data_IF_818679164506
#
_entry.id   IF_818679164506
#
_cell.length_a   1.000
_cell.length_b   1.000
_cell.length_c   1.000
_cell.angle_alpha   90.00
_cell.angle_beta   90.00
_cell.angle_gamma   90.00
#
_symmetry.space_group_name_H-M   'P 1'
#
loop_
_entity.id
_entity.type
_entity.pdbx_description
1 polymer ?
#
# COMPACT_ATOMS: atom_id res chain seq x y z
N UNK A 1 -19.24 -17.47 -16.30
CA UNK A 1 -18.88 -16.88 -14.76
C UNK A 1 -17.65 -16.90 -14.49
N UNK A 2 -17.10 -16.05 -15.18
CA UNK A 2 -15.71 -16.07 -15.14
C UNK A 2 -15.19 -14.99 -13.86
N UNK A 3 -14.87 -16.24 -12.55
CA UNK A 3 -14.46 -15.49 -11.35
C UNK A 3 -13.02 -14.36 -11.96
N UNK A 4 -13.41 -13.29 -11.80
CA UNK A 4 -12.42 -12.12 -11.50
C UNK A 4 -11.27 -12.38 -11.03
N UNK A 5 -10.28 -12.97 -10.56
CA UNK A 5 -9.09 -13.47 -9.80
C UNK A 5 -8.47 -11.60 -9.74
N UNK A 6 -9.29 -11.23 -8.23
CA UNK A 6 -8.79 -10.27 -7.51
C UNK A 6 -7.21 -10.43 -7.65
N UNK A 7 -6.64 -9.45 -8.80
CA UNK A 7 -5.02 -9.19 -8.84
C UNK A 7 -4.90 -8.71 -7.48
N UNK A 8 -4.02 -8.87 -6.83
CA UNK A 8 -3.15 -7.97 -5.69
C UNK A 8 -2.51 -7.48 -6.28
N UNK A 9 -2.51 -5.63 -5.99
CA UNK A 9 -1.63 -4.73 -6.02
C UNK A 9 -0.14 -4.88 -5.50
N UNK A 10 1.04 -4.70 -5.87
CA UNK A 10 1.98 -4.78 -4.89
C UNK A 10 2.57 -3.09 -4.94
N UNK A 11 2.69 -2.59 -4.03
CA UNK A 11 3.23 -1.32 -3.70
C UNK A 11 4.64 -1.59 -2.85
N UNK A 12 5.72 -0.99 -2.99
CA UNK A 12 6.96 -0.59 -2.47
C UNK A 12 7.23 0.57 -1.80
N UNK A 13 6.92 0.21 -0.09
CA UNK A 13 7.81 1.56 0.06
C UNK A 13 9.02 1.47 0.57
N UNK A 14 10.41 2.62 -0.03
CA UNK A 14 11.31 2.89 0.43
C UNK A 14 12.01 3.71 0.96
N UNK A 15 11.94 3.84 2.19
CA UNK A 15 12.30 5.00 3.04
C UNK A 15 13.28 4.23 4.52
N UNK A 16 13.70 5.16 5.09
CA UNK A 16 14.37 4.68 6.41
C UNK A 16 13.68 4.71 7.73
N UNK A 17 12.90 5.78 7.77
CA UNK A 17 11.78 5.85 8.53
C UNK A 17 10.51 5.02 8.83
N UNK A 18 10.84 4.11 9.70
CA UNK A 18 9.81 3.08 9.95
C UNK A 18 8.48 3.41 9.99
N UNK A 19 7.97 4.90 10.47
CA UNK A 19 6.30 5.28 10.49
C UNK A 19 6.05 5.04 9.12
N UNK A 20 6.89 5.76 8.33
CA UNK A 20 6.62 5.99 7.27
C UNK A 20 5.54 4.87 6.38
N UNK A 21 6.23 4.05 6.77
CA UNK A 21 6.41 2.30 5.79
C UNK A 21 4.64 2.18 6.90
N UNK A 22 4.44 2.12 8.34
CA UNK A 22 2.94 1.89 8.60
C UNK A 22 1.99 2.24 8.12
N UNK A 23 2.50 4.21 8.32
CA UNK A 23 1.43 5.00 7.50
C UNK A 23 0.50 4.70 6.39
N UNK A 24 1.56 4.41 5.19
CA UNK A 24 1.07 3.69 3.94
C UNK A 24 0.19 2.80 3.88
N UNK A 25 0.73 1.43 5.16
CA UNK A 25 0.12 0.33 5.09
C UNK A 25 -1.03 0.55 5.65
N UNK A 26 -1.37 1.60 6.91
CA UNK A 26 -2.68 2.05 7.62
C UNK A 26 -4.21 2.94 6.33
N UNK A 27 -2.82 3.05 5.23
CA UNK A 27 -3.82 4.09 4.32
C UNK A 27 -4.20 3.18 3.07
N UNK A 28 -3.40 1.98 2.42
CA UNK A 28 -3.56 1.16 1.69
C UNK A 28 -4.13 0.12 2.15
N UNK A 29 -4.24 -0.39 3.60
CA UNK A 29 -4.06 -1.78 3.72
C UNK A 29 -5.68 -1.23 5.13
N UNK A 30 -6.70 -0.88 4.55
CA UNK A 30 -7.60 -0.55 5.30
C UNK A 30 -8.31 -2.26 6.31
N UNK A 31 -8.23 -2.16 7.49
CA UNK A 31 -8.64 -2.77 8.31
C UNK A 31 -10.11 -3.09 7.87
N UNK A 32 -10.61 -4.14 8.46
CA UNK A 32 -11.97 -4.16 8.74
C UNK A 32 -12.63 -3.35 9.30
N UNK A 33 -12.02 -2.51 10.09
CA UNK A 33 -13.28 -1.33 10.71
C UNK A 33 -13.72 -0.44 9.64
N UNK A 34 -13.68 -0.31 8.26
CA UNK A 34 -14.56 -0.17 7.37
C UNK A 34 -15.74 -0.60 7.60
N UNK A 35 -15.94 -1.45 7.82
CA UNK A 35 -17.51 -1.57 7.93
C UNK A 35 -18.32 -1.23 9.04
N UNK A 36 -17.97 -1.11 10.35
CA UNK A 36 -18.25 -0.49 11.53
C UNK A 36 -18.40 1.02 10.95
N UNK A 37 -17.46 1.80 10.26
CA UNK A 37 -18.22 3.39 9.50
C UNK A 37 -18.85 3.14 8.94
N UNK A 38 -19.34 2.35 7.62
CA UNK A 38 -19.96 2.08 7.08
C UNK A 38 -21.47 1.95 7.61
N UNK A 39 -21.30 1.32 8.51
CA UNK A 39 -22.66 1.01 9.10
C UNK A 39 -23.34 2.00 9.90
N UNK A 40 -22.09 2.56 10.79
CA UNK A 40 -22.19 4.02 11.37
C UNK A 40 -22.95 5.57 10.60
N UNK A 41 -22.43 5.37 9.36
CA UNK A 41 -22.89 6.10 8.22
C UNK A 41 -24.11 5.95 7.34
N UNK A 42 -24.33 4.82 7.31
CA UNK A 42 -25.79 4.60 7.22
C UNK A 42 -26.74 4.34 8.11
N UNK A 43 -26.44 4.31 9.70
CA UNK A 43 -27.03 4.77 10.42
C UNK A 43 -27.96 6.33 11.11
N UNK A 44 -26.12 7.67 10.14
CA UNK A 44 -26.40 8.48 10.81
C UNK A 44 -27.37 9.37 8.99
N UNK A 45 -26.90 8.43 8.31
CA UNK A 45 -27.33 9.39 7.05
C UNK A 45 -28.74 8.71 6.17
N UNK A 46 -29.20 7.76 6.98
CA UNK A 46 -30.56 6.72 6.23
C UNK A 46 -30.43 5.95 4.97
N UNK A 47 -28.82 5.64 4.03
CA UNK A 47 -28.56 5.66 3.02
C UNK A 47 -27.92 4.51 3.40
N UNK A 48 -27.58 2.74 2.78
CA UNK A 48 -27.13 2.24 2.17
C UNK A 48 -25.52 3.02 2.14
N UNK A 49 -24.79 2.69 2.83
CA UNK A 49 -23.20 2.67 2.43
C UNK A 49 -23.00 2.21 1.12
N UNK A 50 -22.23 2.64 -0.02
CA UNK A 50 -21.73 2.26 -1.29
C UNK A 50 -20.85 1.50 -0.60
N UNK A 51 -21.35 0.02 -1.08
CA UNK A 51 -20.25 -1.44 -0.86
C UNK A 51 -18.91 -0.74 -1.71
N UNK A 52 -17.72 -0.32 -1.02
CA UNK A 52 -16.68 -0.11 -1.90
C UNK A 52 -15.51 -1.63 -1.80
N UNK A 53 -15.53 -2.12 -3.21
CA UNK A 53 -14.38 -3.04 -3.50
C UNK A 53 -13.09 -2.64 -3.02
N UNK A 54 -12.63 -2.76 -2.04
CA UNK A 54 -11.31 -2.25 -1.62
C UNK A 54 -10.26 -3.40 -2.41
N UNK A 55 -9.39 -3.03 -3.49
CA UNK A 55 -8.69 -3.35 -3.94
C UNK A 55 -7.86 -4.44 -2.52
N UNK A 56 -7.47 -5.69 -2.89
CA UNK A 56 -6.47 -6.24 -2.51
C UNK A 56 -4.88 -5.74 -2.85
N UNK A 57 -4.40 -5.08 -1.55
CA UNK A 57 -3.09 -4.40 -1.80
C UNK A 57 -2.02 -4.67 -0.80
N UNK A 58 -1.15 -5.35 -1.37
CA UNK A 58 -0.09 -5.84 -0.94
C UNK A 58 1.42 -5.00 -0.54
N UNK A 59 1.76 -4.08 0.74
CA UNK A 59 2.77 -3.14 0.67
C UNK A 59 3.93 -4.24 1.01
N UNK A 60 5.17 -3.94 0.41
CA UNK A 60 6.71 -4.44 1.17
C UNK A 60 7.36 -3.34 1.65
N UNK A 61 7.84 -3.55 2.58
CA UNK A 61 8.84 -2.43 2.55
C UNK A 61 10.12 -2.67 2.48
N UNK A 62 11.13 -1.70 1.87
CA UNK A 62 12.56 -1.50 1.85
C UNK A 62 13.35 -0.53 3.22
N UNK A 63 13.79 -0.72 4.09
CA UNK A 63 14.62 0.57 4.60
C UNK A 63 15.64 1.54 4.09
N UNK A 64 15.95 0.52 3.28
CA UNK A 64 17.23 1.52 2.29
C UNK A 64 16.94 1.08 0.99
N UNK A 65 17.79 2.10 -0.11
CA UNK A 65 17.66 2.03 -1.68
C UNK A 65 18.05 0.90 -1.99
N UNK A 66 19.10 0.04 -1.56
CA UNK A 66 19.80 -0.78 -2.38
C UNK A 66 18.91 -2.07 -2.23
N UNK A 67 18.13 -1.99 -1.07
CA UNK A 67 17.31 -2.95 -0.68
C UNK A 67 15.69 -2.96 -1.67
N UNK A 68 15.41 -1.92 -1.79
CA UNK A 68 14.20 -1.53 -2.74
C UNK A 68 15.26 -1.91 -4.03
N UNK A 69 16.63 -1.78 -4.63
CA UNK A 69 16.93 -1.97 -5.65
C UNK A 69 16.66 -3.97 -6.19
N UNK A 70 17.20 -4.34 -4.92
CA UNK A 70 16.90 -5.93 -4.46
C UNK A 70 16.02 -6.48 -5.07
N UNK A 71 14.63 -5.49 -4.27
CA UNK A 71 13.30 -6.59 -4.22
C UNK A 71 12.59 -6.01 -5.79
N UNK A 72 12.65 -4.88 -6.16
CA UNK A 72 12.52 -4.81 -7.58
C UNK A 72 12.95 -5.24 -8.27
N UNK A 73 13.98 -5.82 -8.26
CA UNK A 73 14.75 -7.17 -9.73
C UNK A 73 14.16 -8.48 -9.16
N UNK A 74 13.86 -8.80 -8.10
CA UNK A 74 13.60 -10.10 -7.76
C UNK A 74 11.96 -10.31 -8.17
N UNK A 75 11.06 -9.68 -7.95
CA UNK A 75 9.69 -9.21 -8.27
C UNK A 75 9.91 -9.12 -10.06
N UNK A 76 10.29 -8.46 -10.55
CA UNK A 76 10.73 -8.64 -11.93
C UNK A 76 11.27 -10.12 -12.44
N UNK A 77 11.84 -10.78 -11.67
CA UNK A 77 12.46 -11.56 -11.62
C UNK A 77 11.12 -12.61 -11.75
N UNK A 78 10.29 -13.07 -10.45
CA UNK A 78 9.35 -13.70 -10.45
C UNK A 78 8.01 -13.10 -11.19
N UNK A 79 8.36 -12.39 -12.34
CA UNK A 79 6.80 -11.74 -12.67
C UNK A 79 5.67 -11.04 -12.19
N UNK A 80 6.03 -10.96 -10.88
CA UNK A 80 5.28 -10.51 -10.06
C UNK A 80 5.69 -8.63 -9.56
N UNK A 81 5.61 -8.25 -10.95
CA UNK A 81 6.34 -6.42 -10.49
C UNK A 81 5.58 -5.80 -9.41
N UNK A 82 5.92 -4.87 -8.69
CA UNK A 82 5.21 -3.69 -8.12
C UNK A 82 4.73 -2.64 -9.05
N UNK A 83 3.55 -2.75 -8.62
CA UNK A 83 2.69 -1.52 -9.55
C UNK A 83 3.28 -0.13 -9.23
N UNK A 84 3.56 0.48 -7.90
CA UNK A 84 3.92 1.37 -7.68
C UNK A 84 4.96 1.73 -6.30
N UNK A 85 5.87 2.34 -6.33
CA UNK A 85 6.99 2.63 -4.93
C UNK A 85 6.92 4.06 -4.86
N UNK A 86 6.64 3.86 -3.50
CA UNK A 86 7.00 5.07 -2.93
C UNK A 86 8.20 5.38 -2.45
N UNK A 87 8.98 6.29 -3.14
CA UNK A 87 10.34 6.62 -2.32
C UNK A 87 10.89 7.27 -1.53
N UNK A 88 11.13 7.71 -0.21
CA UNK A 88 11.81 8.96 0.24
C UNK A 88 13.23 9.24 0.37
N UNK A 89 13.82 9.93 0.37
CA UNK A 89 15.27 10.38 -0.52
C UNK A 89 15.54 11.55 1.17
N UNK A 90 16.50 11.59 1.56
CA UNK A 90 17.02 12.44 2.36
C UNK A 90 18.36 13.18 1.79
N UNK A 91 18.04 14.28 1.10
CA UNK A 91 19.25 15.19 0.55
C UNK A 91 20.44 15.17 1.39
N UNK A 92 21.13 15.48 1.74
CA UNK A 92 22.23 16.08 2.58
C UNK A 92 23.35 16.94 1.91
N UNK A 93 22.63 18.55 2.41
CA UNK A 93 23.89 19.45 1.62
C UNK A 93 25.32 19.60 2.41
N UNK A 94 26.25 19.32 1.77
CA UNK A 94 27.72 18.52 1.93
C UNK A 94 27.80 20.67 1.62
N UNK A 95 28.43 20.90 3.33
CA UNK A 95 29.04 22.29 3.21
C UNK A 95 30.51 22.53 2.41
N UNK A 96 30.34 22.75 1.72
CA UNK A 96 32.16 22.58 0.81
C UNK A 96 32.96 23.76 1.94
#
# INVERSE_FOLDING_TARGET
MTAIAQRVRRVLVIDDNPEIHNDIKKILQPTTASDDFDDLLSDITGKPAPKVHHAMIQVDSAFQGDEGIRMVRQARMEEQPYALAFVGCRIFLISL
#
